data_IF_169664834223
#
_entry.id   IF_169664834223
#
_cell.length_a   1.000
_cell.length_b   1.000
_cell.length_c   1.000
_cell.angle_alpha   90.00
_cell.angle_beta   90.00
_cell.angle_gamma   90.00
#
_symmetry.space_group_name_H-M   'P 1'
#
loop_
_entity.id
_entity.type
_entity.pdbx_description
1 polymer ?
#
# COMPACT_ATOMS: atom_id res chain seq x y z
N UNK A 1 12.77 -39.41 -18.76
CA UNK A 1 11.70 -38.16 -18.54
C UNK A 1 11.09 -37.63 -17.01
N UNK A 2 10.75 -38.24 -16.29
CA UNK A 2 10.47 -38.00 -15.11
C UNK A 2 11.20 -37.36 -14.19
N UNK A 3 12.58 -37.41 -14.39
CA UNK A 3 13.53 -36.97 -13.30
C UNK A 3 13.83 -35.14 -13.92
N UNK A 4 13.71 -34.99 -15.48
CA UNK A 4 13.84 -33.58 -15.86
C UNK A 4 12.44 -32.87 -15.20
N UNK A 5 11.46 -33.31 -15.40
CA UNK A 5 9.94 -32.91 -14.99
C UNK A 5 10.42 -32.44 -13.82
N UNK A 6 10.71 -33.40 -12.97
CA UNK A 6 10.67 -32.72 -10.96
C UNK A 6 11.72 -32.15 -10.98
N UNK A 7 13.12 -32.01 -11.65
CA UNK A 7 14.18 -31.09 -11.50
C UNK A 7 13.30 -29.37 -11.67
N UNK A 8 12.82 -29.80 -13.19
CA UNK A 8 12.09 -28.01 -13.50
C UNK A 8 10.89 -27.85 -12.27
N UNK A 9 10.24 -28.61 -12.18
CA UNK A 9 9.26 -27.97 -10.85
C UNK A 9 9.83 -27.69 -9.90
N UNK A 10 10.61 -28.19 -9.03
CA UNK A 10 11.58 -27.52 -7.84
C UNK A 10 11.79 -26.70 -8.56
N UNK A 11 12.70 -25.88 -9.55
CA UNK A 11 12.82 -24.84 -9.80
C UNK A 11 12.11 -23.79 -9.79
N UNK A 12 11.04 -24.24 -10.16
CA UNK A 12 9.64 -22.82 -10.16
C UNK A 12 9.41 -22.79 -9.10
N UNK A 13 9.46 -23.87 -7.74
CA UNK A 13 8.87 -23.54 -6.53
C UNK A 13 10.29 -22.84 -5.91
N UNK A 14 11.60 -22.72 -6.03
CA UNK A 14 12.52 -21.91 -5.81
C UNK A 14 11.83 -20.68 -5.76
N UNK A 15 11.74 -20.14 -6.96
CA UNK A 15 11.55 -18.97 -7.94
C UNK A 15 10.47 -18.50 -7.54
N UNK A 16 9.34 -18.97 -6.92
CA UNK A 16 8.11 -18.50 -6.16
C UNK A 16 8.43 -18.52 -4.80
N UNK A 17 9.43 -19.18 -3.98
CA UNK A 17 9.48 -18.87 -3.02
C UNK A 17 10.28 -17.80 -2.35
N UNK A 18 11.50 -17.44 -3.55
CA UNK A 18 11.72 -16.44 -3.53
C UNK A 18 11.38 -15.02 -3.80
N UNK A 19 10.54 -15.10 -4.64
CA UNK A 19 8.93 -13.99 -4.48
C UNK A 19 8.19 -13.92 -3.93
N UNK A 20 8.14 -14.42 -3.14
CA UNK A 20 6.93 -14.75 -1.80
C UNK A 20 8.07 -14.19 -0.88
N UNK A 21 9.17 -14.42 -0.54
CA UNK A 21 10.35 -13.93 0.61
C UNK A 21 10.38 -12.33 0.15
N UNK A 22 10.71 -11.80 -1.32
CA UNK A 22 10.74 -10.79 -1.60
C UNK A 22 9.36 -9.58 -1.71
N UNK A 23 8.43 -10.10 -1.61
CA UNK A 23 7.20 -10.38 -1.45
C UNK A 23 6.77 -9.60 -0.56
N UNK A 24 7.07 -10.37 0.78
CA UNK A 24 6.79 -10.19 2.15
C UNK A 24 8.48 -9.30 3.14
N UNK A 25 9.33 -9.60 2.28
CA UNK A 25 10.07 -8.46 2.70
C UNK A 25 9.47 -6.54 2.61
N UNK A 26 9.36 -6.64 1.16
CA UNK A 26 9.28 -5.59 0.56
C UNK A 26 7.28 -4.68 1.67
N UNK A 27 6.02 -5.97 1.92
CA UNK A 27 5.88 -5.84 2.83
C UNK A 27 6.21 -5.29 3.96
N UNK A 28 6.65 -5.82 4.71
CA UNK A 28 7.36 -5.05 5.86
C UNK A 28 8.10 -4.32 6.21
N UNK A 29 8.48 -3.91 5.25
CA UNK A 29 9.09 -2.37 4.96
C UNK A 29 8.13 -1.15 4.78
N UNK A 30 7.20 -1.82 4.96
CA UNK A 30 5.95 -0.30 4.54
C UNK A 30 5.99 0.22 5.68
N UNK A 31 5.47 1.22 5.89
CA UNK A 31 5.04 2.24 7.24
C UNK A 31 3.43 1.68 7.43
N UNK A 32 3.74 1.89 9.09
CA UNK A 32 2.65 1.23 9.99
C UNK A 32 1.82 2.34 10.09
N UNK A 33 0.26 2.78 9.62
CA UNK A 33 -0.54 3.69 9.69
C UNK A 33 -2.15 2.98 10.76
N UNK A 34 -2.50 3.58 11.20
CA UNK A 34 -3.39 3.64 12.35
C UNK A 34 -4.75 4.39 11.99
N UNK A 35 -5.79 3.52 12.23
CA UNK A 35 -7.27 4.43 12.05
C UNK A 35 -7.83 4.66 13.65
N UNK A 36 -7.99 6.00 13.84
CA UNK A 36 -8.14 6.40 15.01
C UNK A 36 -9.39 7.44 14.57
N UNK A 37 -10.67 6.82 15.31
CA UNK A 37 -12.35 7.71 14.83
C UNK A 37 -12.18 7.88 13.17
N UNK A 38 -12.12 9.13 12.69
CA UNK A 38 -12.30 9.21 11.41
C UNK A 38 -10.93 10.08 10.84
N UNK A 39 -9.69 9.69 11.41
CA UNK A 39 -8.86 9.79 11.13
C UNK A 39 -7.73 8.93 10.64
N UNK A 40 -6.48 9.02 9.95
CA UNK A 40 -5.60 8.12 9.86
C UNK A 40 -4.46 8.51 10.56
N UNK A 41 -3.42 8.07 11.44
CA UNK A 41 -2.41 8.68 11.97
C UNK A 41 -1.04 7.51 11.60
N UNK A 42 0.05 8.28 11.07
CA UNK A 42 1.33 7.60 10.45
C UNK A 42 2.44 8.68 10.57
N UNK A 43 3.28 8.24 11.29
CA UNK A 43 4.36 9.39 11.73
C UNK A 43 4.44 10.73 12.25
N UNK A 44 3.18 10.21 13.13
CA UNK A 44 3.34 11.31 14.39
C UNK A 44 2.35 12.62 13.28
N UNK A 45 2.28 12.44 11.55
CA UNK A 45 1.28 13.07 10.84
C UNK A 45 -0.14 12.97 11.10
N UNK A 46 -1.27 13.70 11.23
CA UNK A 46 -2.89 13.13 11.24
C UNK A 46 -3.18 13.43 10.22
N UNK A 47 -4.02 12.44 9.01
CA UNK A 47 -4.78 12.78 8.12
C UNK A 47 -6.09 12.23 8.23
N UNK A 48 -6.96 13.73 7.13
CA UNK A 48 -8.62 14.01 7.54
C UNK A 48 -9.12 13.37 6.12
N UNK A 49 -9.90 12.62 6.20
CA UNK A 49 -10.65 12.88 4.66
C UNK A 49 -10.84 13.68 3.98
N UNK A 50 -10.48 14.55 2.90
CA UNK A 50 -10.24 15.29 2.35
C UNK A 50 -11.72 15.60 1.56
N UNK A 51 -12.97 14.32 1.65
CA UNK A 51 -14.25 14.58 0.50
C UNK A 51 -13.89 15.61 -0.49
N UNK A 52 -14.88 16.52 -1.03
CA UNK A 52 -14.56 17.21 -2.02
C UNK A 52 -13.22 18.45 -2.13
N UNK A 53 -12.40 18.92 -0.90
CA UNK A 53 -11.46 18.88 -0.83
C UNK A 53 -10.56 18.80 -1.22
N UNK A 54 -10.57 17.20 -1.94
CA UNK A 54 -10.05 16.30 -1.97
C UNK A 54 -10.04 16.92 -3.52
N UNK A 55 -10.51 16.94 -4.05
CA UNK A 55 -10.80 17.32 -5.45
C UNK A 55 -9.67 18.23 -6.13
N UNK A 56 -8.92 18.72 -5.30
CA UNK A 56 -7.96 19.82 -5.75
C UNK A 56 -6.64 18.80 -5.98
N UNK A 57 -6.88 17.66 -5.27
CA UNK A 57 -5.57 16.44 -5.49
C UNK A 57 -6.22 15.48 -7.04
N UNK A 58 -6.90 15.64 -7.21
CA UNK A 58 -7.66 14.72 -8.22
C UNK A 58 -8.39 15.15 -9.52
N UNK A 59 -7.85 16.83 -9.83
CA UNK A 59 -7.75 17.47 -10.89
C UNK A 59 -7.33 17.18 -12.47
N UNK A 60 -5.91 16.79 -12.00
CA UNK A 60 -4.76 16.17 -13.11
C UNK A 60 -4.42 14.81 -13.04
N UNK A 61 -5.19 13.85 -12.85
CA UNK A 61 -4.94 12.60 -13.28
C UNK A 61 -3.90 11.88 -12.38
N UNK A 62 -4.42 12.83 -11.06
CA UNK A 62 -2.79 11.83 -10.13
C UNK A 62 -2.75 10.65 -10.32
N UNK A 63 -1.86 9.98 -10.55
CA UNK A 63 -1.19 8.87 -10.75
C UNK A 63 -0.96 7.97 -9.27
N UNK A 64 -1.60 7.40 -9.15
CA UNK A 64 -1.00 6.81 -7.74
C UNK A 64 0.29 6.45 -8.02
N UNK A 65 1.37 6.97 -6.99
CA UNK A 65 3.31 6.76 -6.36
C UNK A 65 2.79 5.35 -6.02
N UNK A 66 3.89 5.58 -5.31
CA UNK A 66 4.50 4.47 -4.64
C UNK A 66 3.78 4.09 -3.29
N UNK A 67 3.89 2.98 -2.68
CA UNK A 67 2.91 2.52 -1.59
C UNK A 67 3.92 2.97 -0.81
N UNK A 68 3.83 3.37 0.45
CA UNK A 68 4.59 3.88 1.45
C UNK A 68 4.22 3.54 2.84
N UNK A 69 2.79 2.80 2.75
CA UNK A 69 2.32 2.45 4.22
C UNK A 69 1.37 1.62 4.35
N UNK A 70 0.95 0.54 5.01
CA UNK A 70 -0.44 -0.94 5.35
C UNK A 70 -0.65 -0.04 6.98
N UNK A 71 -1.74 -0.50 6.76
CA UNK A 71 -2.65 -0.18 8.10
C UNK A 71 -1.78 -1.54 9.64
N UNK A 72 -2.11 -1.15 10.27
CA UNK A 72 -1.75 -2.09 11.40
C UNK A 72 -2.81 -2.77 11.51
N UNK A 73 -2.58 -3.89 11.85
CA UNK A 73 -3.50 -5.42 11.90
C UNK A 73 -4.17 -5.99 10.56
N UNK A 74 -3.65 -5.41 9.49
CA UNK A 74 -3.73 -5.98 7.89
C UNK A 74 -2.74 -7.26 8.27
N UNK A 75 -3.44 -8.06 7.35
CA UNK A 75 -2.49 -9.35 6.62
C UNK A 75 -1.97 -9.30 5.85
N UNK A 76 -0.79 -10.07 5.88
CA UNK A 76 0.16 -10.11 4.49
C UNK A 76 -0.52 -10.69 2.98
N UNK A 77 -1.57 -12.15 3.47
CA UNK A 77 -2.43 -12.75 2.68
C UNK A 77 -3.94 -11.49 3.39
N UNK A 78 -4.32 -11.22 2.56
CA UNK A 78 -5.94 -10.88 2.30
C UNK A 78 -6.42 -9.18 1.53
N UNK A 79 -7.31 -8.99 2.48
CA UNK A 79 -7.60 -7.47 2.40
C UNK A 79 -6.82 -6.39 2.85
N UNK A 80 -6.54 -5.45 1.93
CA UNK A 80 -5.29 -4.12 2.62
C UNK A 80 -5.90 -3.20 2.31
N UNK A 81 -5.39 -2.26 3.17
CA UNK A 81 -5.37 -0.81 2.65
C UNK A 81 -4.39 -0.53 2.87
N UNK A 82 -3.46 0.18 1.76
CA UNK A 82 -2.86 0.56 1.21
C UNK A 82 -2.49 2.39 1.68
N UNK A 83 -1.22 2.75 1.98
CA UNK A 83 -1.07 4.21 1.94
C UNK A 83 -0.07 4.63 0.78
N UNK A 84 -0.59 5.56 0.02
CA UNK A 84 0.13 5.57 -1.34
C UNK A 84 0.21 7.04 -2.07
N UNK A 85 1.08 7.31 -1.63
CA UNK A 85 2.24 9.04 -2.06
C UNK A 85 1.38 9.12 -3.52
N UNK A 86 0.38 10.51 -3.71
CA UNK A 86 0.07 10.95 -4.39
C UNK A 86 2.19 11.69 -5.59
N UNK A 87 1.74 11.53 -6.95
CA UNK A 87 2.51 11.56 -7.46
C UNK A 87 3.32 13.65 -7.41
N UNK A 88 4.30 13.83 -7.37
CA UNK A 88 4.36 15.58 -7.14
C UNK A 88 3.43 16.24 -5.82
N UNK A 89 3.26 15.12 -4.96
CA UNK A 89 2.11 15.66 -3.67
C UNK A 89 3.31 15.11 -2.47
N UNK A 90 3.84 15.92 -1.39
CA UNK A 90 4.74 15.44 -0.10
C UNK A 90 3.68 14.36 0.51
N UNK A 91 3.93 13.45 0.89
CA UNK A 91 3.22 12.56 1.53
C UNK A 91 3.53 13.16 3.25
N UNK A 92 3.68 14.22 3.74
CA UNK A 92 3.53 15.06 5.16
C UNK A 92 2.20 16.17 4.54
N UNK A 93 1.48 15.95 3.44
CA UNK A 93 0.10 17.37 3.19
C UNK A 93 -1.09 16.14 2.20
N UNK A 94 -0.92 15.09 2.06
CA UNK A 94 -1.71 14.83 1.10
C UNK A 94 -1.18 12.93 0.85
N UNK A 95 -1.96 12.19 1.29
CA UNK A 95 -1.96 10.89 0.79
C UNK A 95 -3.03 10.41 0.40
N UNK A 96 -3.13 9.47 -0.70
CA UNK A 96 -3.91 8.41 -1.19
C UNK A 96 -4.50 7.22 -0.17
N UNK A 97 -5.77 6.95 -0.07
CA UNK A 97 -5.81 5.70 0.93
C UNK A 97 -6.74 4.80 0.11
N UNK A 98 -5.93 3.65 -0.04
CA UNK A 98 -6.96 3.41 -1.00
C UNK A 98 -6.98 1.48 -0.46
N UNK A 99 -8.11 1.10 -0.31
CA UNK A 99 -9.20 -0.12 -0.54
C UNK A 99 -9.47 -1.15 -0.82
N UNK A 100 -9.94 -1.95 -0.73
CA UNK A 100 -10.51 -2.97 -1.93
C UNK A 100 -11.98 -2.16 -2.06
N UNK A 101 -12.56 -1.50 -1.50
CA UNK A 101 -13.96 -1.07 -1.77
C UNK A 101 -14.33 0.66 -1.69
N UNK A 102 -13.12 1.24 -1.41
CA UNK A 102 -12.71 2.55 -1.23
C UNK A 102 -11.37 3.05 -1.78
N UNK A 103 -11.44 4.83 -1.95
CA UNK A 103 -10.49 4.97 -2.58
C UNK A 103 -10.41 6.77 -2.51
N UNK A 104 -9.86 7.16 -1.28
CA UNK A 104 -10.07 8.77 -0.77
C UNK A 104 -8.90 9.27 -0.51
N UNK A 105 -8.57 10.66 -0.76
CA UNK A 105 -7.57 11.17 -0.57
C UNK A 105 -7.70 12.13 1.31
N UNK A 106 -6.65 11.70 1.66
CA UNK A 106 -6.34 12.25 3.36
C UNK A 106 -5.26 13.50 3.30
N UNK A 107 -5.84 14.59 3.98
CA UNK A 107 -4.82 15.82 4.26
C UNK A 107 -4.31 15.78 5.38
N UNK A 108 -3.19 15.94 5.58
CA UNK A 108 -2.68 16.28 6.78
C UNK A 108 -2.78 17.43 7.69
N UNK A 109 -3.51 17.30 8.81
CA UNK A 109 -3.99 18.35 9.78
C UNK A 109 -2.39 18.75 10.88
#
# INVERSE_FOLDING_TARGET
MKAVAKKFFIGICLILLVAIMASYSWYMSLKEYTWKDNMVIGENIKYVDAGEKGTKYTKDDFKAGKTIGRFKGDKFLGSKTWVIKLKGVDANKAVLIKGIMFESIYIAQ
#
